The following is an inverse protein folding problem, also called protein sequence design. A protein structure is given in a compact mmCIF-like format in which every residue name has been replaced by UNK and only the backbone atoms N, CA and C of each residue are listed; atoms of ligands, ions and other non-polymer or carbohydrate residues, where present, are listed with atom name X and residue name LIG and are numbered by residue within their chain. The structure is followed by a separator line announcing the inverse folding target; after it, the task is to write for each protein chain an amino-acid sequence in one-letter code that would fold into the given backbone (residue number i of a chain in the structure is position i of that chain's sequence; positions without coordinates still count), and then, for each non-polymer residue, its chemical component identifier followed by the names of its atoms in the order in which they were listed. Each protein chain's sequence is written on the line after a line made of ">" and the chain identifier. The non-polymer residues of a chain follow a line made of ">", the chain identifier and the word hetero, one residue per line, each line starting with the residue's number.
data_IF_896761914232
#
_entry.id   IF_896761914232
#
_cell.length_a   1.000
_cell.length_b   1.000
_cell.length_c   1.000
_cell.angle_alpha   90.00
_cell.angle_beta   90.00
_cell.angle_gamma   90.00
#
_symmetry.space_group_name_H-M   'P 1'
#
loop_
_entity.id
_entity.type
_entity.pdbx_description
1 polymer ?
#
# COMPACT_ATOMS: atom_id res chain seq x y z
N UNK A 1 -16.27 11.51 14.63
CA UNK A 1 -14.88 10.93 14.74
C UNK A 1 -13.51 11.33 13.42
N UNK A 2 -12.97 12.45 13.57
CA UNK A 2 -11.77 12.65 12.72
C UNK A 2 -10.82 11.15 12.18
N UNK A 3 -10.59 10.63 11.33
CA UNK A 3 -10.18 9.48 10.94
C UNK A 3 -8.65 10.50 10.73
N UNK A 4 -7.84 10.22 11.71
CA UNK A 4 -6.47 10.93 11.40
C UNK A 4 -5.82 10.14 10.38
N UNK A 5 -5.72 10.63 9.34
CA UNK A 5 -4.83 9.63 8.44
C UNK A 5 -3.41 9.85 8.51
N UNK A 6 -2.85 8.83 8.61
CA UNK A 6 -1.54 8.72 8.78
C UNK A 6 -0.57 7.80 7.44
N UNK A 7 0.83 7.97 7.83
CA UNK A 7 1.23 7.94 6.45
C UNK A 7 1.67 6.44 6.22
N UNK A 8 1.10 5.27 5.56
CA UNK A 8 1.19 3.73 5.64
C UNK A 8 2.58 3.37 5.55
N UNK A 9 3.92 4.42 5.14
CA UNK A 9 5.25 3.94 5.58
C UNK A 9 5.92 4.29 6.77
N UNK A 10 5.35 5.28 7.08
CA UNK A 10 6.43 5.67 8.11
C UNK A 10 5.44 6.37 9.63
N UNK A 11 4.30 6.26 9.27
CA UNK A 11 3.33 6.81 10.37
C UNK A 11 2.72 7.98 10.84
N UNK A 12 3.71 8.60 10.12
CA UNK A 12 3.59 10.25 10.27
C UNK A 12 2.40 10.75 10.13
N UNK A 13 2.03 12.35 10.74
CA UNK A 13 0.58 12.60 10.50
C UNK A 13 0.42 14.15 9.33
N UNK A 14 2.36 14.04 8.86
CA UNK A 14 2.33 15.38 8.17
C UNK A 14 2.03 14.85 6.73
N UNK A 15 1.34 15.18 6.10
CA UNK A 15 0.56 15.09 5.10
C UNK A 15 -0.08 15.91 4.55
N UNK A 16 0.33 16.25 2.97
CA UNK A 16 -0.17 17.02 2.47
C UNK A 16 -0.97 16.39 1.15
N UNK A 17 -2.26 17.29 0.40
CA UNK A 17 -2.70 16.64 -1.27
C UNK A 17 -1.79 16.97 -2.19
N UNK A 18 -1.92 16.27 -2.81
CA UNK A 18 -0.82 16.26 -3.90
C UNK A 18 -1.75 16.02 -5.38
N UNK A 19 -2.62 16.37 -5.62
CA UNK A 19 -3.40 16.70 -6.90
C UNK A 19 -4.17 15.47 -6.58
N UNK A 20 -4.58 14.62 -7.76
CA UNK A 20 -5.80 13.56 -8.00
C UNK A 20 -4.90 12.74 -8.73
N UNK A 21 -5.03 11.51 -8.93
CA UNK A 21 -4.34 10.01 -9.45
C UNK A 21 -5.80 10.34 -10.97
N UNK A 22 -4.65 9.50 -12.30
CA UNK A 22 -5.66 9.97 -12.99
C UNK A 22 -7.06 9.14 -13.10
N UNK A 23 -7.53 8.02 -11.80
CA UNK A 23 -9.07 7.87 -11.52
C UNK A 23 -9.88 8.86 -10.77
N UNK A 24 -9.06 9.79 -10.87
CA UNK A 24 -10.00 11.07 -9.98
C UNK A 24 -9.97 11.13 -8.41
N UNK A 25 -9.02 9.66 -7.80
CA UNK A 25 -9.05 9.87 -6.31
C UNK A 25 -7.59 10.72 -6.11
N UNK A 26 -8.16 11.56 -4.57
CA UNK A 26 -7.66 12.46 -3.99
C UNK A 26 -5.94 11.55 -3.17
N UNK A 27 -4.83 12.03 -4.00
CA UNK A 27 -3.33 11.76 -3.91
C UNK A 27 -2.80 12.44 -2.77
N UNK A 28 -2.69 12.31 -1.98
CA UNK A 28 -1.54 12.43 -0.65
C UNK A 28 -0.15 12.42 -0.55
N UNK A 29 0.66 12.99 0.09
CA UNK A 29 2.05 12.93 0.34
C UNK A 29 2.35 13.32 1.87
N UNK A 30 3.24 12.45 2.15
CA UNK A 30 3.93 12.48 3.12
C UNK A 30 5.40 13.23 3.01
N UNK A 31 5.12 14.11 3.91
CA UNK A 31 6.46 15.11 4.12
C UNK A 31 7.80 14.51 4.58
N UNK A 32 7.24 13.85 5.72
CA UNK A 32 8.69 13.28 6.07
C UNK A 32 9.36 12.12 5.46
N UNK A 33 8.56 11.26 4.44
CA UNK A 33 9.13 10.36 3.77
C UNK A 33 8.99 10.53 2.48
N UNK A 34 8.55 11.26 2.00
CA UNK A 34 8.03 11.60 1.07
C UNK A 34 6.98 10.78 -0.26
N UNK A 35 6.80 10.06 0.59
CA UNK A 35 5.32 9.00 0.16
C UNK A 35 4.35 9.31 -0.48
N UNK A 36 3.89 9.12 -1.67
CA UNK A 36 2.71 9.56 -2.02
C UNK A 36 1.66 8.80 -1.86
N UNK A 37 0.10 8.33 -1.55
CA UNK A 37 -0.65 7.44 -0.95
C UNK A 37 -1.72 7.95 -1.60
N UNK A 38 -2.79 7.05 -2.14
CA UNK A 38 -4.24 7.45 -1.63
C UNK A 38 -5.45 6.56 -0.53
N UNK A 39 -6.21 7.44 -0.14
CA UNK A 39 -7.32 6.90 0.50
C UNK A 39 -7.80 5.95 0.37
N UNK A 40 -7.99 4.51 1.02
CA UNK A 40 -8.24 3.21 0.54
C UNK A 40 -8.20 2.65 -0.83
N UNK A 41 -6.73 2.29 -0.91
CA UNK A 41 -6.20 2.08 -2.03
C UNK A 41 -7.02 0.61 -2.82
N UNK A 42 -7.43 0.62 -3.60
CA UNK A 42 -8.69 -0.11 -4.19
C UNK A 42 -7.10 -1.87 -4.78
N UNK A 43 -5.59 -1.54 -4.62
CA UNK A 43 -5.11 -2.18 -5.24
C UNK A 43 -4.00 -2.15 -3.88
N UNK A 44 -3.98 -3.07 -2.96
CA UNK A 44 -3.31 -3.45 -1.70
C UNK A 44 -2.12 -4.63 -1.76
N UNK A 45 -1.38 -4.14 -1.26
CA UNK A 45 -0.49 -5.55 -0.78
C UNK A 45 -0.50 -6.46 -0.51
N UNK A 46 0.29 -7.94 -1.20
CA UNK A 46 -0.33 -9.24 -0.62
C UNK A 46 0.53 -8.89 0.56
N UNK A 47 -0.01 -9.77 1.60
CA UNK A 47 0.72 -9.67 3.11
C UNK A 47 2.03 -10.60 3.03
N UNK A 48 2.85 -9.81 3.79
CA UNK A 48 3.90 -10.62 3.98
C UNK A 48 3.85 -12.15 4.35
N UNK A 49 2.77 -12.55 4.88
CA UNK A 49 2.84 -13.80 5.37
C UNK A 49 2.37 -14.91 4.23
N UNK A 50 1.26 -14.64 3.39
CA UNK A 50 0.84 -15.10 1.99
C UNK A 50 2.17 -14.77 1.11
N UNK A 51 3.08 -14.28 1.10
CA UNK A 51 4.13 -14.23 -0.03
C UNK A 51 4.98 -15.07 0.52
N UNK A 52 5.57 -15.38 1.94
CA UNK A 52 6.18 -16.27 2.15
C UNK A 52 5.87 -17.30 1.81
N UNK A 53 4.76 -17.78 2.55
CA UNK A 53 3.58 -19.44 1.54
C UNK A 53 4.19 -19.20 0.51
N UNK A 54 3.83 -18.58 -0.16
CA UNK A 54 3.87 -19.12 -1.87
C UNK A 54 4.90 -19.13 -2.29
N UNK A 55 6.44 -18.62 -1.84
CA UNK A 55 7.85 -18.74 -1.79
C UNK A 55 7.75 -20.28 -1.19
N UNK A 56 7.27 -20.81 -0.12
CA UNK A 56 7.52 -22.14 0.70
C UNK A 56 6.82 -22.89 -0.39
N UNK A 57 5.39 -22.95 -0.99
CA UNK A 57 4.92 -23.80 -2.20
C UNK A 57 5.53 -23.91 -3.63
N UNK A 58 6.57 -23.25 -3.87
CA UNK A 58 7.48 -22.77 -4.83
C UNK A 58 8.87 -23.92 -4.53
N UNK A 59 9.21 -23.96 -3.46
CA UNK A 59 10.13 -24.44 -3.63
C UNK A 59 10.30 -26.21 -3.78
N UNK A 60 8.54 -26.61 -2.98
CA UNK A 60 7.71 -28.13 -3.36
C UNK A 60 7.75 -28.31 -5.06
N UNK A 61 8.14 -27.44 -5.54
CA UNK A 61 7.77 -27.44 -7.03
C UNK A 61 6.44 -27.61 -7.34
N UNK A 62 5.23 -26.72 -7.24
CA UNK A 62 4.10 -26.80 -7.62
C UNK A 62 3.77 -25.52 -8.39
N UNK A 63 3.22 -26.69 -9.41
CA UNK A 63 2.72 -25.75 -10.51
C UNK A 63 1.85 -24.16 -10.44
N UNK A 64 2.08 -23.08 -10.27
CA UNK A 64 1.45 -21.91 -10.57
C UNK A 64 -0.08 -22.08 -11.66
N UNK A 65 -0.30 -22.82 -12.65
CA UNK A 65 -1.33 -23.01 -13.41
C UNK A 65 -1.76 -23.95 -13.71
N UNK A 66 -1.68 -24.83 -12.72
CA UNK A 66 -2.04 -26.64 -12.88
C UNK A 66 -1.13 -27.03 -13.80
#
# INVERSE_FOLDING_TARGET
>A
MTIEMTCPTCGSHDISKNGTTRRGKQNYKCRDCNRQFVEDPQWKPNDKDTRSLVNLLLLEKISLAG
#
